data_IF_503859828412
#
_entry.id   IF_503859828412
#
_cell.length_a   1.000
_cell.length_b   1.000
_cell.length_c   1.000
_cell.angle_alpha   90.00
_cell.angle_beta   90.00
_cell.angle_gamma   90.00
#
_symmetry.space_group_name_H-M   'P 1'
#
loop_
_entity.id
_entity.type
_entity.pdbx_description
1 polymer ?
#
# COMPACT_ATOMS: atom_id res chain seq x y z
N UNK A 1 -5.85 -13.77 22.78
CA UNK A 1 -6.14 -13.33 21.30
C UNK A 1 -4.81 -13.49 20.49
N UNK A 2 -4.92 -14.07 19.28
CA UNK A 2 -4.26 -14.85 18.53
C UNK A 2 -3.02 -12.73 18.41
N UNK A 3 -1.96 -13.18 17.80
CA UNK A 3 -1.46 -11.40 17.91
C UNK A 3 -1.60 -11.60 16.80
N UNK A 4 -1.65 -10.51 15.90
CA UNK A 4 -1.74 -9.99 14.62
C UNK A 4 0.05 -9.98 13.95
N UNK A 5 0.56 -10.73 13.38
CA UNK A 5 1.66 -10.77 12.60
C UNK A 5 1.99 -9.72 11.95
N UNK A 6 2.87 -9.08 12.62
CA UNK A 6 3.44 -7.61 12.41
C UNK A 6 4.10 -7.91 10.70
N UNK A 7 4.79 -9.39 10.76
CA UNK A 7 5.41 -9.58 9.62
C UNK A 7 3.94 -9.46 8.63
N UNK A 8 2.97 -10.24 8.36
CA UNK A 8 1.91 -10.42 7.44
C UNK A 8 1.45 -8.82 7.09
N UNK A 9 1.55 -8.08 8.23
CA UNK A 9 0.90 -6.67 7.76
C UNK A 9 2.00 -5.70 7.35
N UNK A 10 2.95 -5.81 7.20
CA UNK A 10 4.48 -5.56 6.38
C UNK A 10 4.57 -5.41 5.33
N UNK A 11 4.32 -6.82 4.67
CA UNK A 11 4.28 -7.86 3.69
C UNK A 11 3.37 -7.22 3.10
N UNK A 12 2.02 -7.24 2.89
CA UNK A 12 0.80 -6.62 2.86
C UNK A 12 0.87 -5.21 2.38
N UNK A 13 1.95 -4.62 3.55
CA UNK A 13 1.75 -2.71 2.92
C UNK A 13 2.47 -2.70 1.58
N UNK A 14 3.63 -3.28 2.03
CA UNK A 14 4.65 -3.37 0.98
C UNK A 14 4.28 -3.49 -0.48
N UNK A 15 3.37 -4.88 -0.74
CA UNK A 15 2.74 -5.53 -1.97
C UNK A 15 1.45 -4.09 -2.67
N UNK A 16 0.80 -3.78 -1.24
CA UNK A 16 -0.37 -2.47 -1.69
C UNK A 16 0.24 -1.28 -2.10
N UNK A 17 1.43 -1.08 -1.45
CA UNK A 17 2.32 0.05 -1.70
C UNK A 17 2.99 -0.23 -3.18
N UNK A 18 3.88 -0.87 -3.60
CA UNK A 18 4.17 -1.35 -5.06
C UNK A 18 2.92 -1.66 -6.01
N UNK A 19 1.16 -2.14 -5.65
CA UNK A 19 0.39 -2.22 -6.56
C UNK A 19 0.03 -0.41 -7.15
N UNK A 20 0.29 -0.17 -5.88
CA UNK A 20 -0.98 1.17 -6.20
C UNK A 20 0.50 2.30 -6.78
N UNK A 21 1.79 1.94 -6.71
CA UNK A 21 2.82 2.83 -7.44
C UNK A 21 2.63 2.61 -9.05
N UNK A 22 2.40 1.28 -9.40
CA UNK A 22 1.82 0.30 -10.63
C UNK A 22 0.35 1.76 -11.22
N UNK A 23 -0.10 1.64 -10.33
CA UNK A 23 -1.79 2.39 -10.80
C UNK A 23 -1.04 3.85 -11.22
N UNK A 24 -0.54 4.24 -9.85
CA UNK A 24 -0.21 6.25 -10.32
C UNK A 24 0.48 5.95 -11.82
N UNK A 25 1.42 5.06 -12.12
CA UNK A 25 2.03 5.38 -13.13
C UNK A 25 1.68 5.13 -14.83
N UNK A 26 0.61 4.19 -14.65
CA UNK A 26 -0.69 3.84 -15.35
C UNK A 26 -1.39 5.04 -15.53
N UNK A 27 -2.17 5.74 -14.61
CA UNK A 27 -2.56 6.39 -14.35
C UNK A 27 -1.88 8.23 -15.18
N UNK A 28 -0.44 8.16 -14.53
CA UNK A 28 0.25 9.62 -15.52
C UNK A 28 0.37 8.93 -16.81
N UNK A 29 0.77 7.89 -16.96
CA UNK A 29 0.77 7.29 -18.72
C UNK A 29 -0.37 8.11 -19.46
N UNK A 30 -1.56 7.59 -18.86
CA UNK A 30 -2.85 7.84 -19.68
C UNK A 30 -3.36 9.40 -19.58
N UNK A 31 -2.58 9.74 -18.33
CA UNK A 31 -2.85 11.19 -18.25
C UNK A 31 -1.89 12.50 -18.97
N UNK A 32 -1.06 11.41 -19.98
CA UNK A 32 -0.02 12.37 -20.69
C UNK A 32 1.40 13.42 -19.77
N UNK A 33 0.86 12.89 -18.32
CA UNK A 33 1.92 13.54 -17.36
C UNK A 33 3.02 12.57 -17.74
N UNK A 34 4.00 13.02 -18.32
CA UNK A 34 5.45 11.94 -18.27
C UNK A 34 5.92 11.47 -16.89
N UNK A 35 6.36 10.08 -17.00
CA UNK A 35 6.94 9.49 -15.55
C UNK A 35 7.83 10.63 -14.41
N UNK A 36 7.24 10.52 -13.18
CA UNK A 36 7.81 11.74 -12.51
C UNK A 36 8.21 10.83 -10.86
N UNK A 37 9.64 10.26 -10.93
CA UNK A 37 10.09 9.90 -9.71
C UNK A 37 9.72 10.28 -8.83
N UNK A 38 9.79 11.89 -8.75
CA UNK A 38 9.57 12.59 -7.19
C UNK A 38 8.36 12.16 -6.59
N UNK A 39 7.44 12.24 -7.58
CA UNK A 39 5.72 11.81 -7.05
C UNK A 39 5.92 10.55 -6.64
N UNK A 40 6.50 9.59 -7.35
CA UNK A 40 6.30 7.55 -7.18
C UNK A 40 7.21 7.51 -5.48
N UNK A 41 8.36 8.68 -5.32
CA UNK A 41 8.87 8.55 -4.44
C UNK A 41 7.90 9.28 -2.78
N UNK A 42 6.82 10.31 -3.26
CA UNK A 42 6.20 10.37 -2.51
C UNK A 42 5.04 9.46 -2.23
N UNK A 43 4.44 8.70 -3.00
CA UNK A 43 3.10 7.86 -3.16
C UNK A 43 3.92 6.75 -2.61
N UNK A 44 4.53 6.26 -2.32
CA UNK A 44 5.22 5.00 -1.83
C UNK A 44 4.83 4.99 -0.36
N UNK A 45 5.52 5.63 0.37
CA UNK A 45 5.22 5.94 1.39
C UNK A 45 4.19 5.93 2.23
N UNK A 46 3.22 7.06 1.59
CA UNK A 46 1.72 7.15 1.87
C UNK A 46 0.73 5.34 1.54
N UNK A 47 1.42 4.82 0.23
CA UNK A 47 0.83 4.10 0.16
C UNK A 47 0.76 3.09 1.22
N UNK A 48 2.53 2.73 1.74
CA UNK A 48 2.60 1.55 2.69
C UNK A 48 2.10 1.47 3.72
N UNK A 49 1.73 3.32 4.20
CA UNK A 49 1.42 3.87 5.46
C UNK A 49 -0.18 2.62 5.27
N UNK A 50 -0.81 3.48 4.49
CA UNK A 50 -2.27 3.32 4.18
C UNK A 50 -2.63 2.06 4.04
N UNK A 51 -1.82 1.11 3.30
CA UNK A 51 -2.53 -0.29 3.24
C UNK A 51 -1.95 -0.87 4.60
N UNK A 52 -0.88 -0.73 5.09
CA UNK A 52 -0.35 -1.23 6.35
C UNK A 52 -1.70 -1.11 7.41
N UNK A 53 -1.64 -0.43 7.64
CA UNK A 53 -3.59 0.26 8.70
C UNK A 53 -4.05 -0.33 7.86
N UNK A 54 -4.63 -0.31 6.90
CA UNK A 54 -6.07 -0.97 6.41
C UNK A 54 -6.29 -2.87 6.49
N UNK A 55 -4.16 -2.97 6.08
CA UNK A 55 -4.13 -4.43 6.78
C UNK A 55 -4.21 -5.15 7.92
N UNK A 56 -3.75 -3.78 8.83
CA UNK A 56 -3.79 -4.20 10.11
C UNK A 56 -5.35 -4.18 10.73
N UNK A 57 -6.11 -3.34 10.56
CA UNK A 57 -7.57 -2.91 10.78
C UNK A 57 -8.06 -4.17 10.22
N UNK A 58 -8.01 -5.18 8.93
CA UNK A 58 -8.57 -6.35 8.25
C UNK A 58 -8.27 -7.63 9.22
N UNK A 59 -7.23 -7.35 9.70
CA UNK A 59 -6.43 -8.67 10.45
C UNK A 59 -7.03 -8.77 12.10
N UNK A 60 -7.00 -7.49 12.51
CA UNK A 60 -7.91 -7.24 14.20
C UNK A 60 -9.66 -7.53 13.43
N UNK A 61 -9.85 -7.14 12.76
CA UNK A 61 -11.53 -7.76 12.35
C UNK A 61 -11.63 -9.41 12.07
N UNK A 62 -10.69 -9.68 11.18
CA UNK A 62 -10.79 -11.38 10.97
C UNK A 62 -10.43 -11.93 12.58
N UNK A 63 -9.85 -11.45 13.56
CA UNK A 63 -9.48 -12.55 14.56
C UNK A 63 -11.12 -12.15 15.81
N UNK A 64 -11.81 -11.05 15.56
CA UNK A 64 -12.82 -11.37 16.27
C UNK A 64 -14.16 -11.94 15.61
N UNK A 65 -14.00 -12.43 14.28
CA UNK A 65 -14.89 -13.64 13.76
C UNK A 65 -14.69 -14.82 14.22
#
# INVERSE_FOLDING_TARGET
MPEVSKKRVLIAALIGGSIFCIVVLIFDYILGRGIRWERLAFYFPFAVVVYGYLSYRNFKKQQKK
#
